data_IF_472954817158
#
_entry.id   IF_472954817158
#
_cell.length_a   1.000
_cell.length_b   1.000
_cell.length_c   1.000
_cell.angle_alpha   90.00
_cell.angle_beta   90.00
_cell.angle_gamma   90.00
#
_symmetry.space_group_name_H-M   'P 1'
#
loop_
_entity.id
_entity.type
_entity.pdbx_description
1 polymer ?
#
# COMPACT_ATOMS: atom_id res chain seq x y z
N UNK A 1 25.74 32.05 -0.89
CA UNK A 1 24.42 31.55 -1.93
C UNK A 1 24.48 30.32 -2.08
N UNK A 2 23.18 29.78 -2.13
CA UNK A 2 23.25 28.68 -2.02
C UNK A 2 23.14 27.83 -3.05
N UNK A 3 23.55 27.29 -4.02
CA UNK A 3 23.85 26.63 -5.21
C UNK A 3 22.64 26.07 -5.85
N UNK A 4 22.32 25.69 -6.86
CA UNK A 4 21.29 25.21 -7.82
C UNK A 4 21.26 23.73 -7.55
N UNK A 5 22.16 22.88 -7.46
CA UNK A 5 22.33 21.52 -6.81
C UNK A 5 21.45 21.49 -5.29
N UNK A 6 21.71 22.88 -4.56
CA UNK A 6 21.72 22.27 -3.26
C UNK A 6 19.68 22.46 -3.10
N UNK A 7 19.83 23.61 -3.92
CA UNK A 7 17.96 24.12 -3.70
C UNK A 7 16.99 22.79 -4.45
N UNK A 8 17.62 22.06 -5.61
CA UNK A 8 16.78 21.16 -6.64
C UNK A 8 16.96 19.81 -5.53
N UNK A 9 18.33 20.06 -4.37
CA UNK A 9 18.24 18.51 -3.56
C UNK A 9 17.35 18.72 -2.51
N UNK A 10 17.54 20.20 -2.00
CA UNK A 10 16.02 20.52 -0.75
C UNK A 10 14.74 20.27 -1.32
N UNK A 11 14.69 20.82 -2.82
CA UNK A 11 12.94 20.48 -2.77
C UNK A 11 12.85 19.12 -3.12
N UNK A 12 13.83 18.12 -2.94
CA UNK A 12 13.77 16.69 -3.52
C UNK A 12 13.51 16.10 -2.08
N UNK A 13 14.25 16.75 -1.40
CA UNK A 13 14.02 16.35 0.70
C UNK A 13 12.45 16.64 1.01
N UNK A 14 12.25 18.01 0.29
CA UNK A 14 11.17 18.31 1.53
C UNK A 14 9.82 17.62 0.65
N UNK A 15 9.95 17.14 -0.38
CA UNK A 15 8.71 16.83 -1.35
C UNK A 15 8.77 15.07 -0.72
N UNK A 16 9.91 15.13 0.12
CA UNK A 16 9.91 13.50 0.94
C UNK A 16 9.55 12.96 2.35
N UNK A 17 9.91 14.47 2.96
CA UNK A 17 9.77 14.89 4.46
C UNK A 17 9.29 15.91 5.34
N UNK A 18 8.46 16.43 4.41
CA UNK A 18 7.73 17.44 5.24
C UNK A 18 6.96 17.54 5.75
N UNK A 19 7.06 18.00 7.14
CA UNK A 19 6.17 17.78 8.43
C UNK A 19 4.45 18.56 8.72
N UNK A 20 3.53 18.08 9.38
CA UNK A 20 2.27 18.32 9.62
C UNK A 20 2.33 19.48 9.68
N UNK A 21 1.35 20.43 9.00
CA UNK A 21 0.58 21.30 9.17
C UNK A 21 -1.05 21.18 9.26
N UNK A 22 -1.83 21.18 10.11
CA UNK A 22 -3.08 20.57 10.48
C UNK A 22 -4.08 21.68 10.03
N UNK A 23 -5.00 21.26 8.97
CA UNK A 23 -6.24 21.85 8.93
C UNK A 23 -7.23 20.89 8.23
N UNK A 24 -8.35 20.86 8.73
CA UNK A 24 -9.38 20.12 7.92
C UNK A 24 -10.09 18.94 8.65
N UNK A 25 -10.96 18.57 7.47
CA UNK A 25 -11.91 17.78 7.73
C UNK A 25 -12.12 16.40 6.83
N UNK A 26 -12.13 14.95 6.99
CA UNK A 26 -11.97 14.12 6.44
C UNK A 26 -13.75 13.41 5.81
N UNK A 27 -13.46 13.34 4.85
CA UNK A 27 -14.64 12.98 3.32
C UNK A 27 -15.17 11.98 4.08
N UNK A 28 -16.14 11.87 4.78
CA UNK A 28 -16.83 10.80 6.10
C UNK A 28 -17.58 10.23 5.30
N UNK A 29 -18.37 10.57 4.53
CA UNK A 29 -19.32 10.99 3.41
C UNK A 29 -19.78 9.29 2.98
N UNK A 30 -18.51 8.50 2.40
CA UNK A 30 -18.69 7.22 1.84
C UNK A 30 -18.46 6.35 2.69
N UNK A 31 -17.56 6.68 3.93
CA UNK A 31 -17.57 5.44 5.19
C UNK A 31 -19.12 5.08 5.86
N UNK A 32 -19.66 6.25 5.94
CA UNK A 32 -20.81 6.04 6.58
C UNK A 32 -21.97 5.56 5.80
N UNK A 33 -21.98 6.03 4.72
CA UNK A 33 -23.08 5.39 3.44
C UNK A 33 -22.57 3.95 3.15
N UNK A 34 -21.47 3.34 3.28
CA UNK A 34 -21.57 2.27 3.07
C UNK A 34 -21.56 1.16 4.17
N UNK A 35 -21.50 1.66 5.40
CA UNK A 35 -21.50 1.40 6.87
C UNK A 35 -23.39 1.18 6.78
N UNK A 36 -23.61 1.90 6.84
CA UNK A 36 -25.15 2.08 7.08
C UNK A 36 -25.90 1.36 5.93
N UNK A 37 -25.49 1.15 5.10
CA UNK A 37 -25.65 0.42 3.97
C UNK A 37 -25.85 -1.49 4.71
N UNK A 38 -24.08 -1.59 4.94
CA UNK A 38 -24.22 -2.85 5.43
C UNK A 38 -25.07 -3.40 6.48
N UNK A 39 -24.86 -2.10 7.85
CA UNK A 39 -26.13 -2.15 8.87
C UNK A 39 -27.05 -2.41 8.37
N UNK A 40 -27.84 -2.16 7.67
CA UNK A 40 -29.29 -2.53 6.81
C UNK A 40 -29.31 -3.63 6.65
N UNK A 41 -28.28 -4.25 5.86
CA UNK A 41 -28.54 -5.94 5.36
C UNK A 41 -27.99 -6.71 6.48
N UNK A 42 -27.55 -6.47 7.75
CA UNK A 42 -27.27 -7.01 8.90
C UNK A 42 -29.05 -7.50 9.26
N UNK A 43 -29.81 -6.80 9.13
CA UNK A 43 -31.22 -6.46 9.59
C UNK A 43 -31.71 -8.25 9.30
N UNK A 44 -31.76 -8.39 8.05
CA UNK A 44 -31.76 -9.47 7.55
C UNK A 44 -31.38 -11.16 7.81
N UNK A 45 -30.23 -10.79 8.87
CA UNK A 45 -29.77 -11.94 9.45
C UNK A 45 -29.76 -12.18 10.73
N UNK A 46 -31.27 -12.21 11.54
CA UNK A 46 -31.46 -12.33 12.83
C UNK A 46 -30.82 -13.52 13.93
N UNK A 47 -30.97 -14.97 12.97
CA UNK A 47 -30.32 -16.03 13.42
C UNK A 47 -28.98 -15.95 13.84
N UNK A 48 -28.49 -16.41 15.34
CA UNK A 48 -27.30 -16.84 15.62
C UNK A 48 -26.35 -17.21 15.28
N UNK A 49 -26.36 -17.25 13.66
CA UNK A 49 -25.56 -18.35 12.85
C UNK A 49 -24.54 -17.83 12.17
N UNK A 50 -23.62 -18.44 11.31
CA UNK A 50 -22.56 -17.96 10.48
C UNK A 50 -22.92 -17.39 9.78
N UNK A 51 -24.06 -17.08 8.92
CA UNK A 51 -24.34 -16.28 7.77
C UNK A 51 -24.68 -14.59 8.62
N UNK A 52 -25.04 -14.33 10.10
CA UNK A 52 -24.87 -13.34 10.71
C UNK A 52 -23.65 -13.07 10.92
N UNK A 53 -22.88 -14.09 11.12
CA UNK A 53 -21.28 -13.60 11.68
C UNK A 53 -21.14 -12.80 10.39
N UNK A 54 -21.09 -13.26 9.34
CA UNK A 54 -20.40 -12.77 7.60
C UNK A 54 -21.11 -11.79 7.28
N UNK A 55 -22.02 -11.53 7.63
CA UNK A 55 -22.88 -10.29 7.65
C UNK A 55 -22.39 -8.95 8.87
N UNK A 56 -21.96 -9.34 9.80
CA UNK A 56 -20.90 -8.87 10.89
C UNK A 56 -19.76 -8.25 10.65
N UNK A 57 -19.18 -9.22 9.77
CA UNK A 57 -17.64 -8.89 9.06
C UNK A 57 -17.36 -7.98 7.99
N UNK A 58 -19.22 -8.17 7.59
CA UNK A 58 -19.54 -7.18 5.86
C UNK A 58 -19.04 -5.46 6.70
N UNK A 59 -19.90 -5.11 7.91
CA UNK A 59 -19.92 -4.59 8.69
C UNK A 59 -18.44 -3.83 8.94
N UNK A 60 -17.88 -4.94 9.60
CA UNK A 60 -16.52 -4.20 10.17
C UNK A 60 -15.49 -3.79 8.67
N UNK A 61 -15.45 -4.94 7.66
CA UNK A 61 -14.97 -4.34 6.31
C UNK A 61 -14.98 -2.68 5.45
N UNK A 62 -16.37 -2.52 6.02
CA UNK A 62 -16.14 -1.05 5.47
C UNK A 62 -15.04 0.75 6.26
N UNK A 63 -14.72 -0.48 7.42
CA UNK A 63 -13.77 0.39 7.77
C UNK A 63 -12.53 0.48 7.25
N UNK A 64 -11.71 1.75 7.06
CA UNK A 64 -9.91 1.33 6.71
C UNK A 64 -9.50 2.07 7.29
N UNK A 65 -9.86 3.53 7.63
CA UNK A 65 -8.78 4.14 8.78
C UNK A 65 -9.22 3.87 10.57
N UNK A 66 -8.55 4.21 11.41
CA UNK A 66 -8.56 3.80 12.85
C UNK A 66 -9.86 4.19 13.34
N UNK A 67 -10.13 5.68 13.22
CA UNK A 67 -11.32 6.05 13.11
C UNK A 67 -12.87 5.00 13.34
N UNK A 68 -12.70 4.53 11.79
CA UNK A 68 -13.82 3.95 10.89
C UNK A 68 -13.85 2.66 11.86
N UNK A 69 -12.28 1.81 12.17
CA UNK A 69 -12.84 0.87 13.05
C UNK A 69 -12.80 0.86 14.39
N UNK A 70 -13.06 1.69 14.91
CA UNK A 70 -13.54 2.24 16.17
C UNK A 70 -14.83 2.00 16.15
N UNK A 71 -15.22 2.68 15.26
CA UNK A 71 -16.93 3.09 15.19
C UNK A 71 -17.47 1.50 14.86
N UNK A 72 -17.06 0.49 14.13
CA UNK A 72 -17.17 -1.01 13.99
C UNK A 72 -16.81 -1.80 15.12
N UNK A 73 -16.08 -1.53 15.80
CA UNK A 73 -15.75 -2.00 17.36
C UNK A 73 -16.79 -3.44 17.81
N UNK A 74 -18.09 -2.67 18.09
CA UNK A 74 -18.71 -3.66 18.45
C UNK A 74 -19.39 -4.72 17.93
N UNK A 75 -19.47 -4.29 16.62
CA UNK A 75 -19.91 -5.39 14.69
C UNK A 75 -18.18 -6.66 15.65
N UNK A 76 -17.71 -5.98 15.36
CA UNK A 76 -16.03 -6.82 15.77
C UNK A 76 -16.22 -8.20 16.96
N UNK A 77 -16.67 -7.56 18.17
CA UNK A 77 -16.84 -8.12 19.18
C UNK A 77 -17.65 -8.58 19.04
N UNK A 78 -19.28 -9.02 18.88
CA UNK A 78 -20.02 -9.49 18.72
C UNK A 78 -19.89 -10.66 17.57
N UNK A 79 -19.06 -10.58 16.28
CA UNK A 79 -18.89 -11.94 15.58
C UNK A 79 -17.74 -12.61 15.90
N UNK A 80 -17.04 -12.05 16.82
CA UNK A 80 -15.71 -12.59 17.19
C UNK A 80 -16.62 -14.03 18.35
N UNK A 81 -17.41 -13.42 19.21
CA UNK A 81 -17.79 -14.01 20.23
C UNK A 81 -19.03 -15.05 19.13
N UNK A 82 -19.64 -14.76 18.67
CA UNK A 82 -20.48 -15.44 17.85
C UNK A 82 -19.88 -16.72 16.95
N UNK A 83 -18.59 -16.45 16.50
CA UNK A 83 -17.96 -17.44 15.98
C UNK A 83 -17.45 -18.32 16.41
N UNK A 84 -16.44 -18.14 18.08
CA UNK A 84 -16.66 -19.01 18.93
C UNK A 84 -17.71 -19.91 19.07
N UNK A 85 -19.16 -19.41 19.67
CA UNK A 85 -19.94 -20.43 20.14
C UNK A 85 -20.23 -21.14 18.97
N UNK A 86 -19.76 -20.68 17.74
CA UNK A 86 -20.17 -21.55 16.78
C UNK A 86 -19.00 -22.32 16.63
N UNK A 87 -18.36 -22.41 16.85
CA UNK A 87 -17.01 -22.83 16.09
C UNK A 87 -16.63 -22.45 14.59
N UNK A 88 -17.17 -21.67 14.16
CA UNK A 88 -16.67 -20.87 13.21
C UNK A 88 -15.56 -20.68 12.66
N UNK A 89 -14.66 -21.46 12.52
CA UNK A 89 -12.79 -20.80 12.22
C UNK A 89 -12.85 -20.05 11.46
N UNK A 90 -13.08 -19.80 10.01
CA UNK A 90 -13.38 -18.81 8.91
C UNK A 90 -13.62 -17.63 9.82
N UNK A 91 -15.39 -17.45 10.47
CA UNK A 91 -15.52 -16.21 11.39
C UNK A 91 -14.24 -15.95 12.04
N UNK A 92 -13.48 -16.90 12.80
CA UNK A 92 -12.91 -16.35 13.85
C UNK A 92 -11.55 -15.51 13.23
N UNK A 93 -11.23 -16.78 12.04
CA UNK A 93 -9.80 -15.56 11.21
C UNK A 93 -10.17 -14.24 10.96
N UNK A 94 -10.97 -13.90 10.19
CA UNK A 94 -11.19 -13.23 9.48
C UNK A 94 -11.41 -11.83 10.63
N UNK A 95 -11.92 -12.16 11.63
CA UNK A 95 -11.83 -11.29 13.26
C UNK A 95 -10.36 -11.14 13.53
N UNK A 96 -9.78 -11.91 13.77
CA UNK A 96 -8.26 -11.94 14.18
C UNK A 96 -7.59 -11.02 12.86
N UNK A 97 -7.86 -10.91 11.75
CA UNK A 97 -7.71 -9.99 10.59
C UNK A 97 -8.08 -8.72 11.28
N UNK A 98 -9.08 -8.64 11.18
CA UNK A 98 -9.70 -7.24 11.37
C UNK A 98 -9.26 -6.21 12.80
N UNK A 99 -8.91 -7.02 13.96
CA UNK A 99 -8.24 -6.88 15.19
C UNK A 99 -6.64 -6.52 14.38
N UNK A 100 -5.96 -7.53 13.97
CA UNK A 100 -4.50 -7.24 13.56
C UNK A 100 -4.35 -5.34 12.89
N UNK A 101 -5.68 -5.43 11.94
CA UNK A 101 -5.88 -4.06 11.00
C UNK A 101 -5.86 -3.03 12.02
N UNK A 102 -6.48 -3.29 12.78
CA UNK A 102 -6.82 -2.23 14.28
C UNK A 102 -5.59 -1.84 14.77
N UNK A 103 -4.85 -2.48 15.18
CA UNK A 103 -3.78 -2.50 15.85
C UNK A 103 -2.27 -1.97 14.84
N UNK A 104 -2.78 -2.47 13.95
CA UNK A 104 -1.64 -1.55 12.96
C UNK A 104 -1.99 -0.31 12.67
N UNK A 105 -3.00 0.24 12.30
CA UNK A 105 -3.87 1.46 12.43
C UNK A 105 -3.75 2.31 13.45
N UNK A 106 -3.15 1.56 14.88
CA UNK A 106 -3.09 2.08 15.55
C UNK A 106 -1.52 2.53 16.22
N UNK A 107 -0.34 1.82 15.13
CA UNK A 107 0.52 1.70 15.47
C UNK A 107 1.21 0.89 16.58
N UNK A 108 0.27 0.24 16.92
CA UNK A 108 1.01 -0.94 18.03
C UNK A 108 0.86 -1.98 17.48
N UNK A 109 2.09 -2.36 16.52
CA UNK A 109 3.22 -3.28 15.61
C UNK A 109 2.90 -4.50 16.47
N UNK A 110 3.22 -4.89 18.06
CA UNK A 110 3.02 -5.86 19.13
C UNK A 110 2.06 -6.67 18.82
N UNK A 111 0.86 -5.84 19.00
CA UNK A 111 -0.37 -6.50 19.10
C UNK A 111 -0.71 -7.18 18.06
N UNK A 112 -1.04 -6.06 17.17
CA UNK A 112 -1.07 -6.32 15.52
C UNK A 112 -0.21 -7.56 14.77
N UNK A 113 1.05 -8.18 15.77
CA UNK A 113 1.69 -9.14 14.31
C UNK A 113 1.12 -10.37 15.46
N UNK A 114 0.51 -10.16 16.90
CA UNK A 114 0.00 -11.48 17.74
C UNK A 114 -1.66 -11.80 17.12
N UNK A 115 -2.44 -10.93 16.67
CA UNK A 115 -3.20 -11.55 16.24
C UNK A 115 -3.00 -12.01 14.32
N UNK A 116 -2.39 -11.25 14.00
CA UNK A 116 -2.18 -12.13 12.23
C UNK A 116 -1.07 -13.53 12.53
N UNK A 117 -0.73 -13.69 13.90
CA UNK A 117 -0.32 -15.22 13.94
C UNK A 117 -1.05 -16.10 14.68
N UNK A 118 -2.35 -15.38 15.31
CA UNK A 118 -3.74 -15.98 15.86
C UNK A 118 -4.61 -16.20 14.78
N UNK A 119 -4.25 -16.08 13.29
CA UNK A 119 -4.58 -16.13 12.00
C UNK A 119 -3.72 -17.73 11.58
N UNK A 120 -3.04 -17.83 11.95
CA UNK A 120 -1.65 -18.83 11.09
C UNK A 120 -1.77 -20.06 12.26
N UNK A 121 -2.45 -19.99 13.51
CA UNK A 121 -2.99 -20.71 14.65
C UNK A 121 -4.10 -21.25 14.37
N UNK A 122 -5.09 -20.50 13.76
CA UNK A 122 -6.33 -21.32 13.77
C UNK A 122 -6.16 -21.89 11.82
N UNK A 123 -5.72 -21.39 11.19
CA UNK A 123 -5.34 -21.84 9.94
C UNK A 123 -4.47 -23.17 9.47
N UNK A 124 -3.16 -23.51 10.99
CA UNK A 124 -3.01 -25.00 11.06
C UNK A 124 -4.25 -25.91 11.86
N UNK A 125 -4.95 -25.27 12.75
CA UNK A 125 -5.29 -26.17 13.05
C UNK A 125 -7.10 -26.39 12.49
N UNK A 126 -7.13 -25.48 11.03
CA UNK A 126 -8.38 -26.18 10.13
C UNK A 126 -7.92 -27.27 9.59
N UNK A 127 -6.35 -27.35 9.34
CA UNK A 127 -6.04 -29.20 8.59
C UNK A 127 -5.75 -28.62 7.53
N UNK A 128 -6.72 -27.36 6.71
CA UNK A 128 -7.12 -28.17 5.60
C UNK A 128 -6.70 -26.66 4.35
N UNK A 129 -6.95 -26.34 3.47
CA UNK A 129 -6.59 -25.46 2.13
C UNK A 129 -7.70 -24.09 2.13
N UNK A 130 -8.93 -24.69 2.89
CA UNK A 130 -9.93 -23.25 3.59
C UNK A 130 -9.94 -22.19 3.90
N UNK A 131 -8.52 -22.00 4.45
CA UNK A 131 -8.18 -20.57 4.98
C UNK A 131 -7.27 -19.94 4.34
N UNK A 132 -6.42 -20.63 3.22
CA UNK A 132 -5.16 -20.23 2.74
C UNK A 132 -5.71 -18.62 2.12
N UNK A 133 -6.63 -17.82 1.81
CA UNK A 133 -6.90 -16.88 1.77
C UNK A 133 -6.55 -16.03 2.87
N UNK A 134 -7.25 -16.25 3.95
CA UNK A 134 -6.63 -15.67 5.43
C UNK A 134 -5.37 -15.90 5.36
N UNK A 135 -4.49 -16.84 4.98
CA UNK A 135 -2.92 -17.11 5.62
C UNK A 135 -2.64 -16.08 4.76
N UNK A 136 -2.87 -16.05 3.77
CA UNK A 136 -2.11 -14.81 2.27
C UNK A 136 -2.44 -13.77 3.03
N UNK A 137 -3.42 -13.27 3.49
CA UNK A 137 -3.75 -11.82 3.86
C UNK A 137 -2.90 -11.31 5.36
N UNK A 138 -2.77 -12.31 5.95
CA UNK A 138 -1.89 -12.51 7.55
C UNK A 138 -0.43 -11.89 7.21
N UNK A 139 0.21 -12.98 6.37
CA UNK A 139 1.32 -12.93 5.75
C UNK A 139 1.83 -11.43 5.21
N UNK A 140 0.83 -10.66 3.68
CA UNK A 140 0.75 -9.59 3.20
C UNK A 140 0.83 -8.63 4.58
N UNK A 141 0.02 -8.60 5.51
CA UNK A 141 0.04 -7.56 6.49
C UNK A 141 1.34 -7.69 7.39
N UNK A 142 1.82 -8.61 7.98
CA UNK A 142 3.32 -8.89 8.56
C UNK A 142 4.32 -8.42 7.69
N UNK A 143 4.27 -8.79 6.71
CA UNK A 143 5.15 -8.07 5.17
C UNK A 143 5.42 -6.49 5.46
N UNK A 144 4.27 -6.34 5.29
CA UNK A 144 3.94 -4.51 5.32
C UNK A 144 4.34 -3.99 6.71
N UNK A 145 4.52 -4.61 7.88
CA UNK A 145 4.57 -4.36 8.88
C UNK A 145 6.46 -4.12 9.02
N UNK A 146 6.82 -5.60 8.69
CA UNK A 146 8.35 -5.19 8.86
C UNK A 146 8.98 -4.53 7.87
N UNK A 147 8.68 -4.25 6.81
CA UNK A 147 8.66 -3.34 5.46
C UNK A 147 8.92 -2.04 5.95
N UNK A 148 7.93 -1.39 6.67
CA UNK A 148 7.42 -0.01 7.04
C UNK A 148 8.91 -0.10 8.23
N UNK A 149 9.31 -0.75 8.94
CA UNK A 149 10.35 -0.87 9.94
C UNK A 149 11.87 -0.79 9.19
N UNK A 150 11.81 -1.04 7.58
CA UNK A 150 13.28 -1.38 6.97
C UNK A 150 13.82 -2.55 7.13
N UNK A 151 13.05 -3.66 7.69
CA UNK A 151 13.09 -4.95 7.91
C UNK A 151 12.74 -5.91 6.87
N UNK A 152 13.52 -5.21 5.18
CA UNK A 152 13.49 -6.04 4.36
C UNK A 152 13.26 -7.60 4.37
N UNK A 153 14.12 -8.08 5.07
CA UNK A 153 14.24 -9.75 4.47
C UNK A 153 13.35 -10.45 5.34
N UNK A 154 12.71 -10.37 6.28
CA UNK A 154 11.32 -11.25 7.08
C UNK A 154 10.42 -9.90 6.32
N UNK A 155 10.56 -9.21 5.75
CA UNK A 155 9.18 -8.69 4.37
C UNK A 155 8.94 -9.47 3.58
N UNK A 156 10.23 -9.95 2.93
CA UNK A 156 10.32 -10.73 1.59
C UNK A 156 9.90 -12.07 1.96
N UNK A 157 10.16 -12.99 3.28
CA UNK A 157 9.66 -14.55 3.79
C UNK A 157 8.11 -14.29 3.88
N UNK A 158 8.12 -13.15 4.42
CA UNK A 158 6.26 -12.89 4.09
C UNK A 158 5.50 -12.24 3.37
N UNK A 159 5.70 -12.20 2.64
CA UNK A 159 5.51 -11.80 1.10
C UNK A 159 5.09 -12.99 0.49
N UNK A 160 6.55 -13.93 0.11
CA UNK A 160 6.72 -15.10 -0.73
C UNK A 160 6.20 -16.25 -0.13
N UNK A 161 5.49 -16.34 1.36
CA UNK A 161 4.75 -17.18 2.03
C UNK A 161 3.04 -16.81 1.55
N UNK A 162 2.94 -15.02 1.72
CA UNK A 162 1.32 -14.68 1.26
C UNK A 162 1.27 -15.17 -0.24
N UNK A 163 1.98 -15.05 -1.31
CA UNK A 163 2.25 -15.69 -2.50
C UNK A 163 1.68 -17.20 -3.01
N UNK A 164 2.52 -17.77 -1.86
CA UNK A 164 2.51 -19.52 -2.08
C UNK A 164 1.10 -19.56 -1.29
N UNK A 165 0.09 -18.91 -0.43
CA UNK A 165 -0.93 -19.31 0.19
C UNK A 165 -2.02 -18.73 -0.39
N UNK A 166 -1.99 -18.45 -1.83
CA UNK A 166 -2.97 -17.40 -2.54
C UNK A 166 -3.94 -18.43 -3.40
N UNK A 167 -4.88 -18.21 -3.18
CA UNK A 167 -6.10 -19.54 -3.71
C UNK A 167 -6.14 -18.91 -5.17
N UNK A 168 -6.27 -17.47 -5.13
CA UNK A 168 -6.85 -16.76 -6.56
C UNK A 168 -5.95 -15.52 -7.10
N UNK A 169 -4.87 -16.00 -7.76
CA UNK A 169 -4.34 -15.97 -8.80
C UNK A 169 -4.58 -14.93 -9.50
N UNK A 170 -5.83 -14.06 -9.11
CA UNK A 170 -6.47 -13.08 -10.49
C UNK A 170 -5.25 -11.97 -10.37
N UNK A 171 -4.77 -11.28 -11.49
CA UNK A 171 -3.91 -10.58 -11.43
C UNK A 171 -3.71 -9.57 -10.39
N UNK A 172 -4.90 -8.89 -10.05
CA UNK A 172 -4.64 -7.63 -8.98
C UNK A 172 -3.97 -7.75 -7.55
N UNK A 173 -4.54 -9.11 -7.03
CA UNK A 173 -3.70 -9.29 -6.01
C UNK A 173 -2.90 -9.76 -5.50
N UNK A 174 -2.03 -10.83 -6.30
CA UNK A 174 -0.72 -11.09 -6.90
C UNK A 174 -0.32 -10.35 -7.82
N UNK A 175 -0.07 -9.08 -7.98
CA UNK A 175 0.12 -7.48 -8.52
C UNK A 175 0.60 -6.96 -7.71
N UNK A 176 0.20 -7.03 -6.55
CA UNK A 176 -0.15 -5.80 -5.61
C UNK A 176 1.34 -6.42 -4.47
N UNK A 177 1.27 -8.23 -4.47
CA UNK A 177 2.18 -8.60 -3.45
C UNK A 177 3.84 -8.15 -4.04
N UNK A 178 3.95 -9.01 -5.66
CA UNK A 178 4.52 -8.61 -6.79
C UNK A 178 5.59 -6.88 -6.52
N UNK A 179 4.75 -6.03 -6.45
CA UNK A 179 4.85 -4.57 -6.20
C UNK A 179 6.11 -4.79 -4.53
N UNK A 180 4.99 -4.86 -3.68
CA UNK A 180 6.06 -4.92 -2.37
C UNK A 180 7.01 -5.59 -2.22
N UNK A 181 7.51 -6.85 -2.97
CA UNK A 181 8.93 -7.93 -2.88
C UNK A 181 9.54 -6.84 -3.88
N UNK A 182 9.03 -6.17 -5.02
CA UNK A 182 9.87 -5.05 -5.80
C UNK A 182 10.78 -4.09 -4.84
N UNK A 183 9.51 -3.10 -4.06
CA UNK A 183 10.08 -2.02 -2.97
C UNK A 183 11.23 -2.95 -2.17
N UNK A 184 10.76 -3.91 -1.60
CA UNK A 184 11.83 -4.86 -0.55
C UNK A 184 13.11 -5.14 -1.00
N UNK A 185 13.56 -5.40 -2.22
CA UNK A 185 14.67 -5.47 -2.97
C UNK A 185 15.04 -3.98 -3.30
N UNK A 186 14.40 -2.74 -3.67
CA UNK A 186 14.67 -1.53 -3.80
C UNK A 186 15.36 -1.12 -2.50
N UNK A 187 14.98 -1.07 -1.81
CA UNK A 187 15.28 -1.10 -0.28
C UNK A 187 16.18 -1.82 0.34
N UNK A 188 16.40 -2.82 -0.42
CA UNK A 188 17.93 -3.63 0.16
C UNK A 188 18.96 -3.09 -1.06
N UNK A 189 18.74 -2.18 -2.24
CA UNK A 189 19.27 -1.84 -3.11
C UNK A 189 19.98 -2.97 -4.26
N UNK A 190 19.08 -4.10 -4.15
CA UNK A 190 19.41 -5.06 -5.16
C UNK A 190 18.16 -5.15 -6.01
N UNK A 191 18.70 -4.06 -7.36
CA UNK A 191 17.97 -3.45 -8.10
C UNK A 191 17.57 -4.60 -9.26
N UNK A 192 19.05 -5.22 -9.30
CA UNK A 192 18.41 -6.82 -10.30
C UNK A 192 17.44 -7.59 -9.88
N UNK A 193 17.35 -8.01 -8.61
CA UNK A 193 15.88 -8.62 -8.40
C UNK A 193 14.35 -7.65 -7.97
N UNK A 194 14.56 -6.03 -8.16
CA UNK A 194 13.59 -5.42 -8.20
C UNK A 194 13.00 -5.50 -9.25
N UNK A 195 13.87 -5.08 -10.60
CA UNK A 195 13.80 -5.38 -12.03
C UNK A 195 12.78 -6.53 -12.86
N UNK A 196 13.35 -7.56 -11.75
CA UNK A 196 13.02 -8.89 -11.89
C UNK A 196 11.96 -8.97 -11.56
N UNK A 197 11.05 -8.62 -10.68
CA UNK A 197 9.97 -8.68 -9.86
C UNK A 197 8.88 -7.94 -10.68
N UNK A 198 9.19 -6.22 -10.83
CA UNK A 198 8.76 -5.21 -11.50
C UNK A 198 8.06 -5.83 -12.75
N UNK A 199 9.06 -6.57 -13.73
CA UNK A 199 8.52 -6.98 -15.27
C UNK A 199 7.65 -8.12 -15.12
N UNK A 200 8.47 -8.71 -14.15
CA UNK A 200 7.13 -10.28 -13.97
C UNK A 200 5.56 -9.65 -13.76
N UNK A 201 5.30 -8.66 -12.66
CA UNK A 201 4.40 -7.84 -12.58
C UNK A 201 3.51 -6.86 -13.76
N UNK A 202 4.37 -6.72 -14.43
CA UNK A 202 3.95 -6.05 -15.11
C UNK A 202 3.50 -6.72 -16.67
N UNK A 203 4.12 -8.29 -16.80
CA UNK A 203 3.48 -8.89 -17.41
C UNK A 203 1.90 -9.69 -17.46
N UNK A 204 1.95 -9.88 -15.96
CA UNK A 204 0.65 -10.03 -15.30
C UNK A 204 -0.23 -8.97 -15.35
N UNK A 205 -0.18 -7.69 -15.63
CA UNK A 205 -1.28 -6.96 -15.81
C UNK A 205 -1.57 -6.59 -17.41
N UNK A 206 -0.92 -7.10 -18.41
CA UNK A 206 -1.34 -6.38 -19.52
C UNK A 206 -2.48 -7.00 -20.09
N UNK A 207 -3.09 -7.92 -19.08
CA UNK A 207 -4.37 -8.28 -19.76
C UNK A 207 -5.25 -7.19 -18.67
N UNK A 208 -4.82 -6.61 -17.63
CA UNK A 208 -5.67 -5.70 -16.76
C UNK A 208 -6.06 -3.90 -17.22
N UNK A 209 -7.21 -3.57 -17.36
CA UNK A 209 -7.38 -2.66 -17.72
C UNK A 209 -7.19 -1.55 -16.78
N UNK A 210 -7.14 -1.53 -15.58
CA UNK A 210 -6.64 -0.72 -14.68
C UNK A 210 -5.41 0.31 -14.71
N UNK A 211 -5.62 1.03 -15.24
CA UNK A 211 -4.36 2.21 -15.50
C UNK A 211 -3.30 2.28 -14.24
N UNK A 212 -4.25 2.50 -13.34
CA UNK A 212 -3.25 2.39 -11.72
C UNK A 212 -2.40 1.28 -11.36
N UNK A 213 -2.98 0.43 -11.93
CA UNK A 213 -2.09 -0.49 -11.87
C UNK A 213 -0.59 -0.99 -12.59
N UNK A 214 -0.77 -0.35 -13.65
CA UNK A 214 0.17 -0.61 -15.11
C UNK A 214 1.17 0.27 -14.24
N UNK A 215 0.43 2.23 -13.63
CA UNK A 215 1.43 3.17 -14.03
C UNK A 215 2.11 2.64 -12.19
N UNK A 216 1.70 2.08 -11.22
CA UNK A 216 2.79 2.05 -10.05
C UNK A 216 3.78 0.99 -10.37
N UNK A 217 3.22 -0.38 -11.38
CA UNK A 217 4.44 -0.75 -11.71
C UNK A 217 5.15 -0.12 -12.81
N UNK A 218 5.14 0.54 -13.48
CA UNK A 218 6.04 1.27 -14.54
C UNK A 218 6.90 2.09 -13.76
N UNK A 219 6.44 2.71 -12.66
CA UNK A 219 7.17 3.48 -11.51
C UNK A 219 8.11 2.88 -10.89
N UNK A 220 7.72 1.56 -10.62
CA UNK A 220 8.54 0.57 -9.59
C UNK A 220 9.88 0.06 -10.81
N UNK A 221 9.51 -0.30 -12.15
CA UNK A 221 11.06 -0.56 -12.83
C UNK A 221 11.76 1.06 -13.33
N UNK A 222 10.68 1.89 -13.05
CA UNK A 222 11.81 3.33 -13.29
C UNK A 222 12.69 3.78 -12.22
N UNK A 223 11.92 3.47 -10.81
CA UNK A 223 13.05 3.61 -9.52
C UNK A 223 14.15 2.75 -9.51
N UNK A 224 13.81 1.19 -9.96
CA UNK A 224 14.58 0.05 -9.82
C UNK A 224 15.66 0.62 -11.17
N UNK A 225 15.47 1.02 -12.23
CA UNK A 225 16.74 1.21 -13.14
C UNK A 225 17.53 2.83 -12.67
N UNK A 226 16.59 3.35 -12.27
CA UNK A 226 17.12 5.07 -11.57
C UNK A 226 18.85 4.48 -10.51
N UNK A 227 17.73 3.36 -9.85
CA UNK A 227 18.97 2.63 -8.80
C UNK A 227 20.18 2.10 -9.41
N UNK A 228 20.05 1.38 -10.37
CA UNK A 228 20.85 0.70 -11.42
C UNK A 228 22.36 1.89 -11.99
N UNK A 229 21.06 3.29 -11.55
CA UNK A 229 21.87 4.50 -12.50
C UNK A 229 22.03 4.35 -14.53
N UNK A 230 20.92 3.35 -14.53
CA UNK A 230 20.34 3.39 -15.74
C UNK A 230 19.43 4.05 -16.84
N UNK A 231 19.81 5.64 -16.71
CA UNK A 231 18.89 6.53 -16.92
C UNK A 231 18.02 6.75 -18.21
N UNK A 232 18.70 5.87 -19.29
CA UNK A 232 18.17 5.23 -20.26
C UNK A 232 16.60 4.65 -20.51
N UNK A 233 17.07 3.34 -19.28
CA UNK A 233 16.28 2.53 -19.33
C UNK A 233 14.85 2.94 -18.33
N UNK A 234 15.28 3.93 -17.51
CA UNK A 234 14.41 4.29 -16.63
C UNK A 234 13.51 5.56 -17.18
N UNK A 235 13.56 6.56 -18.19
CA UNK A 235 13.29 7.11 -19.11
C UNK A 235 12.38 6.32 -20.29
N UNK A 236 12.99 4.87 -20.90
CA UNK A 236 11.82 4.20 -21.80
C UNK A 236 10.88 3.52 -21.45
N UNK A 237 10.97 3.41 -19.99
CA UNK A 237 9.28 2.70 -19.31
C UNK A 237 8.73 4.28 -18.43
N UNK A 238 9.27 4.99 -18.09
CA UNK A 238 8.87 6.17 -17.81
C UNK A 238 7.81 7.23 -18.99
N UNK A 239 8.44 6.59 -20.13
CA UNK A 239 7.64 7.35 -21.43
C UNK A 239 6.57 6.78 -21.85
N UNK A 240 6.52 5.52 -21.20
CA UNK A 240 5.17 4.56 -21.49
C UNK A 240 3.82 5.43 -20.60
N UNK A 241 4.37 6.05 -19.83
CA UNK A 241 3.23 6.61 -18.99
C UNK A 241 3.04 7.71 -19.71
N UNK A 242 3.22 8.21 -20.55
CA UNK A 242 2.92 9.40 -21.58
C UNK A 242 1.47 9.25 -22.21
N UNK A 243 0.67 8.29 -22.39
CA UNK A 243 -0.74 7.97 -22.61
C UNK A 243 -1.75 8.50 -21.54
N UNK A 244 -1.03 8.07 -20.55
CA UNK A 244 -1.98 8.34 -19.08
C UNK A 244 -2.04 10.12 -18.45
N UNK A 245 -1.49 10.87 -19.26
CA UNK A 245 -0.78 12.30 -18.85
C UNK A 245 -0.93 12.78 -19.49
N UNK A 246 -1.23 14.41 -19.42
CA UNK A 246 -1.75 14.92 -17.99
C UNK A 246 -3.41 14.59 -18.19
N UNK A 247 -3.27 13.66 -17.23
CA UNK A 247 -5.39 13.15 -16.65
C UNK A 247 -5.75 14.10 -15.11
N UNK A 248 -6.04 15.56 -15.92
CA UNK A 248 -6.83 16.41 -14.40
C UNK A 248 -7.42 15.16 -13.18
N UNK A 249 -7.45 14.05 -13.70
CA UNK A 249 -8.72 13.01 -12.40
C UNK A 249 -7.42 12.13 -12.00
N UNK A 250 -6.59 12.30 -12.61
CA UNK A 250 -4.98 11.02 -12.06
C UNK A 250 -4.01 11.82 -11.71
N UNK A 251 -4.37 12.81 -10.52
CA UNK A 251 -2.90 13.46 -10.02
C UNK A 251 -2.09 12.45 -9.42
N UNK A 252 -2.12 11.36 -8.77
CA UNK A 252 -1.22 10.54 -8.28
C UNK A 252 -0.22 10.13 -9.39
N UNK A 253 -0.46 9.58 -10.90
CA UNK A 253 0.22 9.60 -12.07
C UNK A 253 0.65 10.65 -12.49
N UNK A 254 0.11 11.93 -12.68
CA UNK A 254 0.72 13.19 -12.43
C UNK A 254 2.08 13.18 -11.56
N UNK A 255 1.84 13.47 -10.30
CA UNK A 255 2.98 13.75 -9.27
C UNK A 255 4.10 12.41 -9.87
N UNK A 256 3.21 11.32 -9.62
CA UNK A 256 4.31 10.27 -9.84
C UNK A 256 5.45 10.43 -11.20
N UNK A 257 4.95 10.94 -12.21
CA UNK A 257 5.46 11.19 -13.76
C UNK A 257 6.90 12.21 -13.13
N UNK A 258 6.18 13.33 -12.90
CA UNK A 258 6.75 14.60 -12.58
C UNK A 258 7.73 14.63 -11.84
N UNK A 259 7.86 13.88 -11.02
CA UNK A 259 8.98 13.62 -9.46
C UNK A 259 10.22 12.55 -10.28
N UNK A 260 9.80 11.55 -11.42
CA UNK A 260 10.73 10.90 -12.00
C UNK A 260 11.28 11.40 -13.17
N UNK A 261 10.69 12.14 -13.54
CA UNK A 261 11.47 13.22 -14.57
C UNK A 261 12.33 14.44 -14.20
N UNK A 262 11.76 15.17 -13.00
CA UNK A 262 12.83 15.54 -12.01
C UNK A 262 14.18 14.83 -11.74
N UNK A 263 13.65 13.53 -11.19
CA UNK A 263 15.18 13.15 -10.87
C UNK A 263 16.14 12.47 -11.78
N UNK A 264 15.26 12.11 -13.14
CA UNK A 264 16.01 11.73 -14.15
C UNK A 264 16.88 12.96 -14.35
N UNK A 265 16.59 14.42 -14.58
CA UNK A 265 16.96 15.63 -15.04
C UNK A 265 18.31 16.08 -14.07
N UNK A 266 18.35 15.28 -12.15
CA UNK A 266 19.41 15.90 -11.35
C UNK A 266 20.34 15.15 -11.83
N UNK A 267 19.88 13.32 -12.17
CA UNK A 267 21.15 12.99 -12.40
C UNK A 267 21.86 13.17 -13.26
N UNK A 268 21.47 13.95 -14.16
CA UNK A 268 22.09 14.53 -15.11
C UNK A 268 22.84 15.46 -14.96
N UNK A 269 22.56 16.26 -13.86
CA UNK A 269 23.29 18.21 -13.43
C UNK A 269 21.81 18.88 -14.30
N UNK A 270 21.32 18.13 -14.76
CA UNK A 270 20.28 19.47 -15.26
C UNK A 270 19.16 20.18 -14.33
N UNK A 271 20.00 20.65 -13.56
CA UNK A 271 19.22 21.38 -12.28
C UNK A 271 18.13 22.34 -12.32
N UNK A 272 17.93 22.87 -13.77
CA UNK A 272 16.84 24.01 -13.70
C UNK A 272 15.83 23.38 -14.37
N UNK A 273 16.10 22.23 -15.17
CA UNK A 273 14.97 21.38 -15.59
C UNK A 273 14.21 20.23 -14.34
N UNK A 274 15.41 19.39 -13.67
CA UNK A 274 15.01 19.10 -12.58
C UNK A 274 14.16 20.03 -11.47
N UNK A 275 14.23 21.05 -11.04
CA UNK A 275 13.36 22.38 -10.42
C UNK A 275 12.39 22.62 -11.02
N UNK A 276 12.20 22.86 -11.93
CA UNK A 276 10.97 22.72 -12.85
C UNK A 276 10.23 21.79 -13.30
N UNK A 277 10.10 20.37 -12.83
CA UNK A 277 9.99 19.29 -12.92
C UNK A 277 9.54 19.14 -11.67
N UNK A 278 10.20 19.38 -10.60
CA UNK A 278 9.87 19.33 -9.21
C UNK A 278 8.40 20.34 -8.68
N UNK A 279 8.60 21.03 -9.02
CA UNK A 279 7.42 22.12 -8.86
C UNK A 279 6.08 21.59 -9.59
N UNK A 280 6.28 21.05 -10.84
CA UNK A 280 5.03 20.48 -11.45
C UNK A 280 4.46 19.45 -10.62
N UNK A 281 5.51 18.59 -9.99
CA UNK A 281 4.89 17.35 -9.24
C UNK A 281 4.17 17.99 -8.07
N UNK A 282 5.32 18.73 -7.65
CA UNK A 282 4.72 19.77 -5.76
C UNK A 282 3.06 20.22 -6.43
N UNK A 283 2.56 20.60 -7.39
CA UNK A 283 1.41 21.52 -8.05
C UNK A 283 0.19 20.24 -8.09
N UNK A 284 0.62 19.03 -8.45
CA UNK A 284 -0.07 17.67 -8.55
C UNK A 284 -0.40 17.15 -7.08
N UNK A 285 0.61 17.32 -6.43
CA UNK A 285 0.46 16.59 -4.86
C UNK A 285 -0.70 17.55 -4.35
N UNK A 286 -0.75 18.79 -4.36
CA UNK A 286 -1.35 19.80 -3.71
C UNK A 286 -2.65 19.62 -4.41
N UNK A 287 -3.00 19.72 -6.20
CA UNK A 287 -3.93 19.29 -6.01
C UNK A 287 -4.50 18.10 -6.10
N UNK A 288 -3.68 17.03 -5.86
CA UNK A 288 -4.55 15.66 -5.58
C UNK A 288 -5.15 15.39 -4.16
N UNK A 289 -5.12 16.66 -3.16
CA UNK A 289 -5.34 16.24 -2.02
C UNK A 289 -4.54 15.69 -1.15
N UNK A 290 -3.02 15.10 -1.66
CA UNK A 290 -2.39 14.40 -0.90
C UNK A 290 -1.62 15.29 0.27
N UNK A 291 -1.65 16.51 0.65
CA UNK A 291 -1.50 17.34 1.92
C UNK A 291 -2.97 17.72 2.21
N UNK A 292 -3.58 16.52 2.60
CA UNK A 292 -5.04 16.77 3.33
C UNK A 292 -4.64 16.40 5.00
N UNK A 293 -4.41 17.11 5.84
CA UNK A 293 -4.97 17.26 7.35
C UNK A 293 -4.52 16.43 8.25
N UNK A 294 -3.50 15.25 7.95
CA UNK A 294 -2.49 14.28 8.98
C UNK A 294 -1.35 14.18 8.49
N UNK A 295 -0.80 15.25 7.48
CA UNK A 295 0.54 14.56 7.25
C UNK A 295 1.12 13.07 6.80
N UNK A 296 0.18 12.36 6.74
CA UNK A 296 0.15 11.18 6.24
C UNK A 296 0.23 10.85 4.86
N UNK A 297 1.56 11.44 3.94
CA UNK A 297 1.86 10.21 2.93
C UNK A 297 0.85 8.93 3.07
N UNK A 298 0.40 8.75 1.81
CA UNK A 298 -0.42 7.47 1.41
C UNK A 298 0.33 6.76 1.95
N UNK A 299 0.30 5.63 3.01
CA UNK A 299 1.68 5.38 3.91
C UNK A 299 2.02 3.94 2.62
N UNK A 300 2.89 3.69 2.41
CA UNK A 300 3.77 2.65 1.84
C UNK A 300 4.31 2.99 0.50
N UNK A 301 3.01 3.74 -0.42
CA UNK A 301 3.14 3.80 -1.66
C UNK A 301 3.89 4.80 -2.12
N UNK A 302 4.14 5.97 -1.00
CA UNK A 302 4.78 6.76 -1.68
C UNK A 302 6.29 7.63 -0.90
N UNK A 303 6.55 6.30 0.15
CA UNK A 303 7.25 5.84 0.83
C UNK A 303 8.33 5.21 -0.03
N UNK A 304 8.11 5.17 -1.20
CA UNK A 304 8.54 3.86 -2.30
C UNK A 304 8.97 5.01 -3.14
N UNK A 305 8.70 6.04 -3.29
CA UNK A 305 9.52 7.03 -4.77
C UNK A 305 10.11 7.82 -4.21
N UNK A 306 10.04 8.20 -2.77
CA UNK A 306 11.52 8.74 -1.91
C UNK A 306 12.56 7.39 -1.91
N UNK A 307 13.72 7.69 -2.85
CA UNK A 307 15.28 7.54 -2.21
C UNK A 307 15.14 8.25 -1.62
N UNK A 308 15.63 7.48 -0.59
CA UNK A 308 16.60 8.27 0.63
C UNK A 308 17.67 8.46 -0.27
N UNK A 309 18.52 9.57 -0.82
CA UNK A 309 19.61 9.84 -1.76
C UNK A 309 20.46 10.09 -0.26
N UNK A 310 21.22 8.49 0.31
CA UNK A 310 21.58 8.42 1.21
C UNK A 310 22.90 9.84 1.58
N UNK A 311 22.61 10.46 3.02
CA UNK A 311 23.31 11.95 2.93
C UNK A 311 24.53 11.44 3.14
N UNK A 312 24.89 10.16 3.38
CA UNK A 312 26.26 9.13 3.31
C UNK A 312 27.00 8.48 2.36
N UNK A 313 26.77 8.87 1.51
CA UNK A 313 27.55 9.02 0.42
C UNK A 313 27.84 9.57 -0.83
N UNK A 314 27.14 11.14 -0.83
CA UNK A 314 27.34 12.11 -1.80
C UNK A 314 27.95 13.53 -1.32
#
# INVERSE_FOLDING_TARGET
MMQLKDIARVALILLSCCPVLSIGQEDNSNFEKEKSAAVEDLRNYTRQDTSRVNALLRVCRTATFLKERQAVAGYRDEAMLLSRRLNYTRGLAICYLSFGNYYKSAFNYPLAFIYYDSVLGVVKQSGGTELLEQKSVAYERKGMMYHSQENYYPALDCYFEALKSMTNKSGGNEARIYSFITDAYVGLRNFDKAVEYATKNLAMLESDSNALNHASTIFSLVNSYLGKNDIQAAEKYLDRLTSYMPDARETQVNFGYYLKKGTIHYMRGNYENAFAYYQLANKYAISGGFYNETGIFPGILFRRYSLKVSVDQM
#
